data_IF_960597198376
#
_entry.id   IF_960597198376
#
_cell.length_a   1.000
_cell.length_b   1.000
_cell.length_c   1.000
_cell.angle_alpha   90.00
_cell.angle_beta   90.00
_cell.angle_gamma   90.00
#
_symmetry.space_group_name_H-M   'P 1'
#
loop_
_entity.id
_entity.type
_entity.pdbx_description
1 polymer ?
#
# COMPACT_ATOMS: atom_id res chain seq x y z
N UNK A 1 30.01 33.80 -5.11
CA UNK A 1 29.20 34.33 -4.00
C UNK A 1 27.93 33.95 -3.77
N UNK A 2 28.74 33.13 -2.13
CA UNK A 2 28.01 32.26 -1.60
C UNK A 2 26.40 32.83 -1.75
N UNK A 3 25.65 31.93 -1.62
CA UNK A 3 23.83 31.93 -1.57
C UNK A 3 23.87 32.31 -0.02
N UNK A 4 23.90 33.90 0.22
CA UNK A 4 23.67 34.79 1.42
C UNK A 4 22.22 34.50 2.05
N UNK A 5 20.95 34.15 0.75
CA UNK A 5 19.71 34.09 0.71
C UNK A 5 19.16 32.59 1.33
N UNK A 6 20.16 31.07 0.98
CA UNK A 6 19.60 30.38 1.08
C UNK A 6 20.37 29.76 2.54
N UNK A 7 21.46 30.45 2.19
CA UNK A 7 22.41 30.74 4.42
C UNK A 7 21.37 30.71 5.73
N UNK A 8 20.63 32.31 5.21
CA UNK A 8 19.93 32.96 6.17
C UNK A 8 18.63 32.29 6.22
N UNK A 9 17.79 31.48 5.42
CA UNK A 9 16.40 30.65 5.49
C UNK A 9 16.62 29.19 6.02
N UNK A 10 18.17 28.86 5.87
CA UNK A 10 18.36 27.46 6.65
C UNK A 10 18.35 27.83 7.73
N UNK A 11 19.35 29.02 8.83
CA UNK A 11 18.96 29.44 10.06
C UNK A 11 17.08 30.09 10.97
N UNK A 12 17.02 30.77 9.94
CA UNK A 12 14.94 31.18 9.84
C UNK A 12 14.22 29.52 10.18
N UNK A 13 14.43 28.95 9.80
CA UNK A 13 14.04 27.54 9.36
C UNK A 13 14.47 27.06 11.14
N UNK A 14 15.51 27.26 11.87
CA UNK A 14 15.41 26.35 13.23
C UNK A 14 14.70 27.08 14.69
N UNK A 15 14.82 28.47 13.89
CA UNK A 15 13.93 29.48 14.66
C UNK A 15 12.42 29.18 14.40
N UNK A 16 12.02 28.78 13.16
CA UNK A 16 10.70 29.08 13.02
C UNK A 16 9.80 27.49 12.93
N UNK A 17 10.63 26.49 13.80
CA UNK A 17 10.54 25.46 14.13
C UNK A 17 10.18 25.55 15.36
N UNK A 18 11.29 26.00 16.33
CA UNK A 18 11.20 26.42 17.49
C UNK A 18 9.70 27.28 17.82
N UNK A 19 9.94 28.24 16.86
CA UNK A 19 8.33 28.79 17.28
C UNK A 19 6.85 27.99 16.83
N UNK A 20 7.18 27.24 15.69
CA UNK A 20 5.80 26.82 15.42
C UNK A 20 5.62 25.31 16.68
N UNK A 21 6.52 25.27 17.38
CA UNK A 21 6.64 24.06 18.57
C UNK A 21 5.92 24.81 19.69
N UNK A 22 6.36 26.24 19.48
CA UNK A 22 5.87 26.74 21.11
C UNK A 22 4.07 27.73 21.02
N UNK A 23 3.84 27.27 19.88
CA UNK A 23 2.38 28.15 19.36
C UNK A 23 1.01 27.00 19.49
N UNK A 24 1.22 25.93 20.08
CA UNK A 24 0.47 25.00 19.79
C UNK A 24 -0.28 24.14 20.37
N UNK A 25 -2.01 23.75 20.17
CA UNK A 25 -2.35 22.64 19.79
C UNK A 25 -1.70 21.10 19.43
N UNK A 26 -0.81 21.65 18.50
CA UNK A 26 0.48 20.42 18.66
C UNK A 26 1.13 19.69 19.34
N UNK A 27 1.66 20.54 20.32
CA UNK A 27 2.03 20.22 21.59
C UNK A 27 1.21 19.24 22.31
N UNK A 28 -0.18 19.49 22.44
CA UNK A 28 -1.43 18.56 23.25
C UNK A 28 -1.46 17.53 22.26
N UNK A 29 -1.60 17.45 21.02
CA UNK A 29 -1.60 16.54 19.78
C UNK A 29 -0.33 15.43 20.15
N UNK A 30 1.00 15.87 20.31
CA UNK A 30 2.38 14.62 20.54
C UNK A 30 1.86 14.53 22.13
N UNK A 31 1.28 15.28 22.93
CA UNK A 31 1.44 14.94 24.49
C UNK A 31 0.71 13.64 24.47
N UNK A 32 -0.74 13.25 23.38
CA UNK A 32 -2.05 12.56 23.34
C UNK A 32 -1.26 11.34 22.32
N UNK A 33 -0.04 11.69 21.37
CA UNK A 33 0.58 10.64 21.26
C UNK A 33 1.92 9.88 21.89
N UNK A 34 1.73 10.64 23.37
CA UNK A 34 3.07 10.05 24.54
C UNK A 34 4.22 10.28 23.85
N UNK A 35 4.41 11.33 22.84
CA UNK A 35 5.97 12.08 22.41
C UNK A 35 6.21 13.39 23.68
N UNK A 36 7.11 12.99 23.94
CA UNK A 36 8.46 14.05 24.91
C UNK A 36 9.21 14.10 24.56
N UNK A 37 9.55 15.87 23.94
CA UNK A 37 10.37 16.54 23.88
C UNK A 37 10.91 17.13 25.05
N UNK A 38 12.61 16.62 25.04
CA UNK A 38 13.93 17.03 26.18
C UNK A 38 14.76 18.14 25.60
N UNK A 39 14.94 18.90 26.63
CA UNK A 39 16.37 20.03 26.13
C UNK A 39 17.97 19.49 26.45
N UNK A 40 18.40 19.35 25.24
CA UNK A 40 19.57 18.36 25.72
C UNK A 40 20.28 19.55 25.23
N UNK A 41 21.45 18.98 25.83
CA UNK A 41 23.15 20.44 26.13
C UNK A 41 23.22 21.21 24.74
N UNK A 42 23.01 20.37 23.28
CA UNK A 42 22.82 21.54 22.13
C UNK A 42 21.69 21.48 21.23
N UNK A 43 20.77 21.80 22.38
CA UNK A 43 19.24 22.15 21.64
C UNK A 43 17.88 21.07 22.03
N UNK A 44 16.83 21.22 21.16
CA UNK A 44 15.94 20.21 21.33
C UNK A 44 16.25 18.97 20.63
N UNK A 45 16.54 17.97 21.17
CA UNK A 45 16.56 16.75 21.02
C UNK A 45 15.26 16.13 21.40
N UNK A 46 14.70 15.52 19.86
CA UNK A 46 13.71 14.58 19.99
C UNK A 46 14.36 13.22 20.76
N UNK A 47 14.17 13.43 21.84
CA UNK A 47 14.99 11.91 22.45
C UNK A 47 13.82 10.80 22.11
N UNK A 48 14.62 9.20 21.69
CA UNK A 48 14.16 8.29 21.66
C UNK A 48 12.44 8.25 22.46
N UNK A 49 11.82 8.53 22.11
CA UNK A 49 10.91 8.08 22.29
C UNK A 49 10.23 6.23 22.47
N UNK A 50 10.46 6.01 23.48
CA UNK A 50 9.93 4.57 23.51
C UNK A 50 8.10 4.46 23.89
N UNK A 51 8.26 4.47 22.09
CA UNK A 51 6.35 4.90 22.29
C UNK A 51 6.31 3.37 22.95
N UNK A 52 5.63 3.60 24.54
CA UNK A 52 5.16 2.72 25.38
C UNK A 52 4.05 2.03 24.73
N UNK A 53 3.56 1.60 23.80
CA UNK A 53 2.62 0.92 23.14
C UNK A 53 1.62 -0.10 23.84
N UNK A 54 0.57 0.61 24.73
CA UNK A 54 -0.26 -0.59 25.60
C UNK A 54 -0.12 -1.52 25.51
N UNK A 55 -0.34 -2.02 23.78
CA UNK A 55 -0.78 -3.45 23.32
C UNK A 55 0.96 -3.97 23.63
N UNK A 56 1.84 -3.13 24.12
CA UNK A 56 3.09 -3.83 23.71
C UNK A 56 3.44 -4.15 25.28
N UNK A 57 2.65 -3.02 25.56
CA UNK A 57 3.22 -3.28 27.44
C UNK A 57 2.47 -4.22 27.96
N UNK A 58 0.77 -5.13 27.66
CA UNK A 58 -0.03 -5.70 28.06
C UNK A 58 0.38 -7.09 27.51
N UNK A 59 1.36 -7.06 26.12
CA UNK A 59 1.86 -8.12 25.62
C UNK A 59 3.38 -8.93 26.98
N UNK A 60 3.74 -8.03 27.22
CA UNK A 60 4.93 -8.41 28.52
C UNK A 60 4.41 -8.42 29.61
N UNK A 61 3.33 -8.21 30.31
CA UNK A 61 2.77 -8.40 31.40
C UNK A 61 2.31 -9.51 31.55
N UNK A 62 1.35 -10.29 30.14
CA UNK A 62 1.25 -10.99 29.95
C UNK A 62 2.46 -12.65 29.74
N UNK A 63 3.16 -12.29 28.83
CA UNK A 63 4.45 -12.99 28.81
C UNK A 63 4.90 -13.45 29.83
N UNK A 64 5.30 -12.99 31.22
CA UNK A 64 5.84 -12.98 32.45
C UNK A 64 4.74 -14.06 33.22
N UNK A 65 3.13 -14.41 32.69
CA UNK A 65 2.62 -15.08 33.57
C UNK A 65 2.21 -16.36 32.69
N UNK A 66 2.26 -16.23 31.29
CA UNK A 66 2.25 -17.56 30.67
C UNK A 66 3.57 -18.60 30.96
N UNK A 67 3.17 -19.60 31.20
CA UNK A 67 3.77 -20.80 31.55
C UNK A 67 3.97 -21.19 30.11
N UNK A 68 3.61 -21.26 29.03
CA UNK A 68 4.16 -21.75 27.97
C UNK A 68 4.96 -20.80 27.50
N UNK A 69 5.20 -19.54 27.48
CA UNK A 69 5.97 -18.43 27.03
C UNK A 69 6.85 -18.96 28.19
N UNK A 70 7.09 -18.99 29.35
CA UNK A 70 7.86 -19.41 30.34
C UNK A 70 9.07 -20.33 30.08
N UNK A 71 8.42 -21.79 29.37
CA UNK A 71 9.17 -23.13 28.97
C UNK A 71 9.81 -22.82 27.79
N UNK A 72 9.27 -21.81 26.74
CA UNK A 72 10.41 -21.40 25.21
C UNK A 72 11.32 -20.79 25.90
N UNK A 73 11.56 -20.15 26.88
CA UNK A 73 12.79 -19.60 27.72
C UNK A 73 14.41 -20.53 27.45
N UNK A 74 14.99 -20.26 26.76
CA UNK A 74 15.95 -21.01 27.00
C UNK A 74 16.48 -22.02 25.45
N UNK A 75 15.04 -22.24 24.53
CA UNK A 75 15.81 -23.09 23.43
C UNK A 75 16.21 -21.40 22.34
N UNK A 76 17.27 -22.32 21.56
CA UNK A 76 18.13 -21.53 20.50
C UNK A 76 17.78 -20.52 20.41
N UNK A 77 16.33 -20.39 19.10
CA UNK A 77 15.96 -19.84 18.56
C UNK A 77 14.87 -18.47 19.30
N UNK A 78 14.70 -18.42 20.41
CA UNK A 78 13.92 -17.48 21.98
C UNK A 78 15.16 -16.48 21.93
N UNK A 79 14.87 -15.07 22.10
CA UNK A 79 15.76 -14.48 22.54
C UNK A 79 14.72 -13.59 24.19
N UNK A 80 15.60 -13.62 24.92
CA UNK A 80 14.75 -12.82 26.08
C UNK A 80 16.08 -12.29 27.16
N UNK A 81 16.19 -10.33 26.83
CA UNK A 81 17.27 -9.85 27.21
C UNK A 81 16.80 -9.22 28.25
N UNK A 82 17.37 -9.22 29.24
CA UNK A 82 16.96 -7.62 30.29
C UNK A 82 15.29 -7.28 30.86
N UNK A 83 14.58 -8.81 31.25
CA UNK A 83 12.92 -8.43 31.78
C UNK A 83 12.43 -7.67 30.27
N UNK A 84 12.78 -7.59 28.91
CA UNK A 84 12.47 -6.81 28.22
C UNK A 84 11.36 -8.37 27.07
N UNK A 85 10.85 -8.15 26.04
CA UNK A 85 9.80 -9.34 25.75
C UNK A 85 10.66 -10.49 25.04
N UNK A 86 10.06 -11.35 25.23
CA UNK A 86 10.28 -12.79 24.55
C UNK A 86 9.68 -12.30 23.49
N UNK A 87 10.69 -13.19 22.22
CA UNK A 87 10.84 -12.75 20.77
C UNK A 87 10.78 -14.19 20.19
N UNK A 88 10.50 -14.74 19.48
CA UNK A 88 10.67 -16.10 18.90
C UNK A 88 11.35 -15.84 17.34
N UNK A 89 12.51 -15.76 17.15
CA UNK A 89 13.32 -15.44 15.76
C UNK A 89 13.10 -14.06 15.49
N UNK A 90 13.52 -13.22 16.58
CA UNK A 90 13.14 -11.63 16.63
C UNK A 90 11.93 -11.04 16.34
N UNK A 91 11.00 -12.03 16.31
CA UNK A 91 9.27 -11.75 16.53
C UNK A 91 9.08 -11.99 17.66
N UNK A 92 7.97 -11.17 18.32
CA UNK A 92 7.18 -10.66 19.42
C UNK A 92 6.42 -12.21 19.88
N UNK A 93 6.35 -12.96 20.50
CA UNK A 93 5.58 -13.87 21.39
C UNK A 93 4.01 -13.27 21.70
N UNK A 94 3.48 -13.83 21.26
CA UNK A 94 1.86 -13.23 21.74
C UNK A 94 1.42 -14.40 22.33
N UNK A 95 1.30 -14.38 23.84
CA UNK A 95 0.94 -15.05 24.67
C UNK A 95 -0.73 -15.87 24.00
N UNK A 96 -1.59 -17.09 24.95
CA UNK A 96 -2.83 -17.41 24.34
C UNK A 96 -3.93 -16.55 25.05
N UNK A 97 -4.88 -16.33 24.92
CA UNK A 97 -5.67 -15.58 25.20
C UNK A 97 -5.91 -14.58 24.70
N UNK A 98 -7.51 -13.34 25.07
CA UNK A 98 -7.49 -11.65 24.49
C UNK A 98 -6.49 -11.38 23.86
N UNK A 99 -5.59 -11.23 24.23
CA UNK A 99 -4.14 -10.76 23.46
C UNK A 99 -4.39 -10.77 21.65
N UNK A 100 -4.47 -12.48 21.92
CA UNK A 100 -4.03 -12.77 20.04
C UNK A 100 -5.21 -12.44 19.63
N UNK A 101 -6.81 -11.55 20.13
CA UNK A 101 -8.10 -11.13 19.38
C UNK A 101 -7.87 -10.13 19.43
N UNK A 102 -6.83 -9.35 20.18
CA UNK A 102 -6.96 -8.05 20.42
C UNK A 102 -5.76 -7.29 18.78
N UNK A 103 -4.38 -8.40 18.90
CA UNK A 103 -3.86 -8.68 17.60
C UNK A 103 -4.67 -8.66 16.53
N UNK A 104 -5.61 -9.37 16.23
CA UNK A 104 -6.44 -10.15 15.48
C UNK A 104 -6.94 -8.78 14.43
N UNK A 105 -7.79 -8.09 15.72
CA UNK A 105 -8.64 -7.58 15.68
C UNK A 105 -8.40 -6.47 14.72
N UNK A 106 -6.86 -5.43 15.71
CA UNK A 106 -6.41 -4.76 15.22
C UNK A 106 -5.79 -4.42 13.73
N UNK A 107 -5.78 -6.06 13.61
CA UNK A 107 -4.39 -6.54 11.82
C UNK A 107 -5.60 -6.46 10.96
N UNK A 108 -6.95 -6.96 11.71
CA UNK A 108 -8.00 -6.92 10.21
C UNK A 108 -9.37 -5.05 10.12
N UNK A 109 -9.80 -4.65 11.28
CA UNK A 109 -10.57 -3.96 11.37
C UNK A 109 -10.02 -3.09 12.15
N UNK A 110 -8.71 -2.81 12.33
CA UNK A 110 -8.19 -1.50 12.40
C UNK A 110 -8.23 -0.38 10.99
N UNK A 111 -8.17 0.85 11.67
CA UNK A 111 -8.47 1.91 10.77
C UNK A 111 -7.39 2.15 9.87
N UNK A 112 -6.28 1.71 9.88
CA UNK A 112 -4.84 1.34 9.08
C UNK A 112 -4.75 -0.05 8.38
N UNK A 113 -5.94 -0.92 8.46
CA UNK A 113 -6.17 -2.26 7.74
C UNK A 113 -7.25 -2.40 7.61
N UNK A 114 -8.04 -2.40 6.40
CA UNK A 114 -9.53 -2.69 5.81
C UNK A 114 -9.50 -4.31 5.35
N UNK A 115 -9.82 -4.60 5.86
CA UNK A 115 -10.30 -6.08 6.17
C UNK A 115 -9.36 -7.04 5.66
N UNK A 116 -8.29 -6.92 5.45
CA UNK A 116 -7.33 -7.67 4.72
C UNK A 116 -7.75 -9.17 4.51
N UNK A 117 -7.35 -9.93 3.25
CA UNK A 117 -7.52 -11.68 3.40
C UNK A 117 -6.39 -12.01 4.22
N UNK A 118 -6.82 -13.49 4.87
CA UNK A 118 -5.88 -14.20 5.44
C UNK A 118 -4.68 -14.44 4.66
N UNK A 119 -4.26 -14.50 3.41
CA UNK A 119 -2.53 -14.49 3.51
C UNK A 119 -1.91 -13.06 3.54
N UNK A 120 -2.71 -11.88 3.26
CA UNK A 120 -2.07 -10.95 3.50
C UNK A 120 -1.91 -10.48 4.89
N UNK A 121 -2.76 -10.73 5.69
CA UNK A 121 -2.68 -10.37 7.28
C UNK A 121 -1.73 -11.35 7.66
N UNK A 122 -1.88 -12.58 7.34
CA UNK A 122 -0.65 -13.18 8.25
C UNK A 122 1.15 -12.74 7.29
N UNK A 123 0.92 -12.45 6.34
CA UNK A 123 2.69 -12.18 5.65
C UNK A 123 2.59 -10.67 6.90
N UNK A 124 1.38 -9.81 6.99
CA UNK A 124 1.96 -8.31 7.68
C UNK A 124 2.13 -9.16 9.21
N UNK A 125 1.37 -9.34 9.82
CA UNK A 125 1.69 -9.98 11.30
C UNK A 125 2.77 -10.74 11.95
N UNK A 126 3.25 -11.77 10.70
CA UNK A 126 4.48 -12.61 11.26
C UNK A 126 5.40 -11.85 10.80
N UNK A 127 5.43 -10.70 10.54
CA UNK A 127 6.90 -9.67 10.43
C UNK A 127 6.93 -9.27 11.97
N UNK A 128 6.31 -9.13 12.82
CA UNK A 128 6.49 -8.33 14.34
C UNK A 128 6.11 -9.58 15.21
N UNK A 129 5.09 -10.64 14.80
CA UNK A 129 4.58 -11.14 15.80
C UNK A 129 4.76 -12.54 15.11
N UNK A 130 4.69 -13.34 16.74
CA UNK A 130 4.58 -14.56 16.62
C UNK A 130 3.85 -15.64 17.32
N UNK A 131 3.13 -16.79 17.53
CA UNK A 131 2.40 -17.40 17.96
C UNK A 131 2.06 -18.98 17.21
N UNK A 132 2.22 -20.42 18.27
CA UNK A 132 1.60 -21.49 17.40
C UNK A 132 0.45 -21.32 17.18
N UNK A 133 0.34 -22.38 15.97
CA UNK A 133 -1.07 -22.15 14.80
C UNK A 133 -0.99 -20.30 14.05
N UNK A 134 -0.97 -19.69 14.45
CA UNK A 134 -0.46 -17.95 13.70
C UNK A 134 -1.50 -18.51 12.47
N UNK A 135 -1.02 -18.90 11.84
CA UNK A 135 -1.73 -19.32 10.38
C UNK A 135 -2.74 -19.56 10.04
N UNK A 136 -3.03 -20.92 11.23
CA UNK A 136 -4.67 -21.03 11.07
C UNK A 136 -5.49 -20.29 11.83
N UNK A 137 -5.09 -19.65 12.64
CA UNK A 137 -5.93 -18.75 14.03
C UNK A 137 -6.17 -17.55 12.85
N UNK A 138 -5.75 -16.88 12.21
CA UNK A 138 -5.90 -15.73 11.35
C UNK A 138 -6.50 -16.06 10.04
N UNK A 139 -6.57 -17.33 9.58
CA UNK A 139 -7.24 -17.67 8.34
C UNK A 139 -8.71 -18.42 8.93
N UNK A 140 -9.53 -18.93 10.16
CA UNK A 140 -10.00 -19.38 10.72
C UNK A 140 -10.99 -17.94 11.56
N UNK A 141 -10.17 -16.74 11.89
CA UNK A 141 -9.98 -15.16 12.28
C UNK A 141 -11.60 -14.65 10.74
N UNK A 142 -10.77 -14.39 9.74
CA UNK A 142 -10.84 -13.70 8.47
C UNK A 142 -12.39 -15.05 7.55
N UNK A 143 -12.55 -15.81 8.33
CA UNK A 143 -13.40 -16.49 7.61
C UNK A 143 -14.26 -16.65 7.98
N UNK A 144 -14.23 -16.23 9.75
CA UNK A 144 -15.80 -15.75 10.47
C UNK A 144 -15.91 -14.17 10.12
N UNK A 145 -15.65 -13.46 9.48
CA UNK A 145 -15.61 -11.76 9.22
C UNK A 145 -17.12 -11.91 7.93
N UNK A 146 -18.09 -11.22 8.78
CA UNK A 146 -18.86 -11.36 7.75
C UNK A 146 -19.19 -10.21 6.50
N UNK A 147 -18.00 -9.07 7.23
CA UNK A 147 -18.37 -7.69 6.04
C UNK A 147 -17.29 -8.70 4.97
N UNK A 148 -16.02 -9.22 5.18
CA UNK A 148 -15.59 -10.13 4.23
C UNK A 148 -16.24 -10.96 3.37
N UNK A 149 -17.27 -11.64 4.27
CA UNK A 149 -18.21 -12.50 3.54
C UNK A 149 -18.90 -12.13 2.17
N UNK A 150 -19.39 -10.78 2.69
CA UNK A 150 -20.53 -10.08 2.39
C UNK A 150 -20.01 -9.00 0.72
N UNK A 151 -18.88 -8.86 0.80
CA UNK A 151 -17.73 -8.20 -0.02
C UNK A 151 -17.51 -8.90 -1.41
N UNK A 152 -16.96 -10.61 -1.32
CA UNK A 152 -16.68 -11.16 -2.21
C UNK A 152 -17.61 -11.12 -3.24
N UNK A 153 -17.16 -10.75 -4.32
CA UNK A 153 -18.19 -10.90 -5.95
C UNK A 153 -17.40 -11.73 -6.53
N UNK A 154 -17.70 -12.88 -7.47
CA UNK A 154 -17.20 -13.76 -8.05
C UNK A 154 -16.60 -12.54 -8.89
N UNK A 155 -15.43 -12.32 -9.74
CA UNK A 155 -14.72 -11.88 -11.02
C UNK A 155 -14.63 -13.08 -12.67
N UNK A 156 -15.53 -12.59 -13.16
CA UNK A 156 -15.54 -12.94 -14.48
C UNK A 156 -14.11 -13.35 -15.46
N UNK A 157 -13.57 -14.36 -15.71
CA UNK A 157 -12.31 -14.90 -16.39
C UNK A 157 -11.96 -14.52 -17.79
N UNK A 158 -10.99 -13.49 -18.31
CA UNK A 158 -11.56 -13.25 -19.68
C UNK A 158 -10.79 -14.90 -20.57
N UNK A 159 -11.14 -14.83 -21.44
CA UNK A 159 -10.34 -15.74 -22.75
C UNK A 159 -9.36 -15.61 -23.49
N UNK A 160 -8.50 -16.42 -24.05
CA UNK A 160 -6.94 -16.40 -24.57
C UNK A 160 -6.05 -16.88 -24.10
N UNK A 161 -4.88 -17.21 -24.09
CA UNK A 161 -3.70 -16.89 -23.52
C UNK A 161 -3.35 -15.73 -22.75
N UNK A 162 -2.31 -15.52 -21.56
CA UNK A 162 -2.03 -14.48 -20.93
C UNK A 162 -0.50 -14.23 -21.95
N UNK A 163 -0.99 -12.77 -22.43
CA UNK A 163 0.35 -11.67 -22.47
C UNK A 163 0.36 -10.89 -21.45
N UNK A 164 1.90 -11.44 -21.08
CA UNK A 164 2.36 -10.58 -20.19
C UNK A 164 3.41 -9.05 -20.37
N UNK A 165 2.72 -8.47 -19.63
CA UNK A 165 3.67 -7.24 -20.39
C UNK A 165 5.02 -7.18 -19.69
N UNK A 166 5.98 -6.17 -20.32
CA UNK A 166 7.13 -5.74 -19.85
C UNK A 166 7.25 -5.40 -18.42
N UNK A 167 7.98 -5.50 -18.02
CA UNK A 167 8.15 -5.06 -16.50
C UNK A 167 9.20 -3.88 -16.36
N UNK A 168 8.67 -2.62 -16.17
CA UNK A 168 9.20 -1.41 -15.76
C UNK A 168 10.97 -2.00 -15.31
N UNK A 169 11.89 -0.65 -15.71
CA UNK A 169 13.23 -0.68 -15.20
C UNK A 169 13.29 -0.13 -14.26
N UNK A 170 12.65 1.55 -13.85
CA UNK A 170 12.62 2.14 -12.60
C UNK A 170 10.96 1.90 -12.03
N UNK A 171 11.24 2.99 -11.08
CA UNK A 171 9.66 3.23 -10.13
C UNK A 171 9.47 4.81 -10.88
N UNK A 172 7.61 3.98 -11.34
CA UNK A 172 6.96 5.26 -11.94
C UNK A 172 7.66 5.95 -13.89
N UNK A 173 7.97 5.13 -13.72
CA UNK A 173 8.84 5.21 -15.36
C UNK A 173 7.79 4.60 -16.04
N UNK A 174 6.67 3.54 -15.48
CA UNK A 174 5.59 3.07 -16.44
C UNK A 174 4.78 3.00 -15.37
N UNK A 175 3.28 3.68 -15.80
CA UNK A 175 2.25 3.58 -15.17
C UNK A 175 1.69 2.82 -15.73
N UNK A 176 -0.23 2.72 -15.18
CA UNK A 176 -1.35 2.07 -15.45
C UNK A 176 -2.24 3.23 -14.99
N UNK A 177 -3.42 3.78 -15.80
CA UNK A 177 -4.29 4.35 -15.08
C UNK A 177 -5.84 3.72 -15.28
N UNK A 178 -6.67 3.93 -14.74
CA UNK A 178 -8.29 3.98 -15.17
C UNK A 178 -9.51 4.69 -14.50
N UNK A 179 -10.41 4.27 -14.45
CA UNK A 179 -11.44 5.28 -13.68
C UNK A 179 -12.42 4.04 -13.48
N UNK A 180 -12.86 4.45 -12.04
CA UNK A 180 -13.98 3.46 -11.31
C UNK A 180 -14.67 4.56 -11.29
N UNK A 181 -16.17 4.12 -12.21
CA UNK A 181 -17.25 5.30 -12.36
C UNK A 181 -18.21 4.60 -11.50
N UNK A 182 -19.86 4.97 -11.91
CA UNK A 182 -20.85 4.90 -10.99
C UNK A 182 -20.74 4.73 -9.78
N UNK A 183 -20.18 5.29 -8.56
CA UNK A 183 -19.97 5.65 -7.69
C UNK A 183 -21.14 6.65 -6.86
N UNK A 184 -21.99 6.38 -6.08
CA UNK A 184 -22.53 7.40 -5.30
C UNK A 184 -22.42 8.94 -5.47
N UNK A 185 -22.92 9.50 -5.78
CA UNK A 185 -22.18 11.17 -5.34
C UNK A 185 -22.59 11.61 -4.20
N UNK A 186 -21.57 12.19 -4.07
CA UNK A 186 -20.73 12.71 -2.37
C UNK A 186 -21.75 13.97 -1.78
N UNK A 187 -21.42 14.09 -1.13
CA UNK A 187 -21.70 16.07 -0.44
C UNK A 187 -20.89 16.76 -1.21
N UNK A 188 -19.55 16.66 -1.36
CA UNK A 188 -18.22 17.17 -2.27
C UNK A 188 -18.14 17.32 -3.51
N UNK A 189 -19.55 16.49 -4.26
CA UNK A 189 -19.62 16.28 -5.87
C UNK A 189 -19.06 15.35 -6.24
N UNK A 190 -17.94 14.40 -6.02
CA UNK A 190 -17.24 13.47 -6.43
C UNK A 190 -18.50 12.09 -6.89
N UNK A 191 -17.56 11.31 -7.95
CA UNK A 191 -18.98 10.47 -8.27
C UNK A 191 -17.85 9.41 -9.06
N UNK A 192 -16.99 9.36 -9.21
CA UNK A 192 -15.79 8.89 -9.69
C UNK A 192 -14.26 8.82 -8.91
N UNK A 193 -13.36 8.37 -9.22
CA UNK A 193 -12.05 7.61 -8.85
C UNK A 193 -10.89 7.45 -10.04
N UNK A 194 -10.15 8.51 -9.83
CA UNK A 194 -9.09 8.03 -11.23
C UNK A 194 -7.72 7.01 -9.81
N UNK A 195 -7.90 5.99 -10.78
CA UNK A 195 -6.47 5.19 -10.11
C UNK A 195 -5.72 5.14 -11.17
N UNK A 196 -4.26 5.70 -10.07
CA UNK A 196 -2.82 5.75 -11.03
C UNK A 196 -2.01 4.74 -9.98
N UNK A 197 -1.62 3.63 -10.92
CA UNK A 197 -0.41 2.41 -10.42
C UNK A 197 0.81 2.71 -11.03
N UNK A 198 1.75 2.53 -9.99
CA UNK A 198 3.03 2.17 -10.68
C UNK A 198 3.39 0.75 -10.76
N UNK A 199 3.74 0.58 -12.33
CA UNK A 199 3.49 -0.68 -12.36
C UNK A 199 5.16 -2.09 -11.92
N UNK A 200 6.03 -1.14 -11.70
CA UNK A 200 7.14 -1.93 -11.06
C UNK A 200 6.96 -2.40 -9.38
N UNK A 201 6.31 -0.92 -8.78
CA UNK A 201 5.81 -1.19 -6.90
C UNK A 201 4.64 -1.25 -6.93
N UNK A 202 4.00 -1.66 -7.70
CA UNK A 202 2.29 -1.72 -7.15
C UNK A 202 1.63 -0.73 -6.42
N UNK A 203 2.37 0.62 -5.95
CA UNK A 203 2.19 1.70 -5.44
C UNK A 203 1.13 2.56 -6.05
N UNK A 204 0.46 2.78 -5.25
CA UNK A 204 -1.58 3.55 -6.29
C UNK A 204 -1.64 4.71 -5.50
N UNK A 205 -1.99 5.69 -6.66
CA UNK A 205 -2.31 7.18 -6.09
C UNK A 205 -4.36 6.85 -6.70
N UNK A 206 -5.53 7.12 -5.64
CA UNK A 206 -6.83 7.00 -5.59
C UNK A 206 -7.51 8.44 -5.79
N UNK A 207 -7.26 9.09 -6.70
CA UNK A 207 -7.93 10.40 -6.94
C UNK A 207 -9.06 10.29 -6.93
N UNK A 208 -9.89 11.61 -6.17
CA UNK A 208 -11.92 12.29 -6.38
C UNK A 208 -11.90 13.30 -7.01
N UNK A 209 -12.11 12.10 -8.43
CA UNK A 209 -12.98 13.23 -9.55
C UNK A 209 -14.47 13.09 -9.76
N UNK A 210 -14.51 13.67 -10.66
CA UNK A 210 -16.15 13.42 -11.28
C UNK A 210 -16.14 13.39 -12.71
N UNK A 211 -17.04 12.70 -12.54
CA UNK A 211 -17.52 12.21 -14.42
C UNK A 211 -17.38 13.54 -15.48
N UNK A 212 -17.96 14.71 -14.93
CA UNK A 212 -17.69 15.79 -15.46
C UNK A 212 -16.60 17.21 -15.38
N UNK A 213 -15.78 16.24 -14.78
CA UNK A 213 -13.85 16.69 -15.20
C UNK A 213 -13.83 16.76 -16.51
N UNK A 214 -13.25 18.30 -16.81
CA UNK A 214 -12.33 18.47 -18.51
C UNK A 214 -11.29 18.03 -18.55
N UNK A 215 -10.51 17.57 -19.49
CA UNK A 215 -9.62 16.98 -19.66
C UNK A 215 -8.10 17.65 -19.07
N UNK A 216 -8.50 19.01 -19.24
CA UNK A 216 -7.63 20.60 -18.61
C UNK A 216 -7.35 20.16 -17.14
N UNK A 217 -8.94 19.73 -16.72
CA UNK A 217 -8.63 19.79 -15.05
C UNK A 217 -7.94 18.47 -14.34
N UNK A 218 -8.70 17.55 -15.39
CA UNK A 218 -7.31 15.75 -14.79
C UNK A 218 -6.58 16.68 -15.17
N UNK A 219 -5.80 16.49 -16.32
CA UNK A 219 -4.25 17.45 -16.91
C UNK A 219 -3.70 18.00 -15.02
N UNK A 220 -4.40 19.37 -14.82
CA UNK A 220 -3.70 19.93 -13.68
C UNK A 220 -3.49 18.91 -12.33
N UNK A 221 -4.45 18.23 -12.35
CA UNK A 221 -4.81 16.98 -10.74
C UNK A 221 -3.25 16.26 -11.07
N UNK A 222 -3.31 15.54 -12.10
CA UNK A 222 -2.25 14.87 -12.81
C UNK A 222 -1.07 15.18 -12.82
N UNK A 223 -0.48 16.26 -13.18
CA UNK A 223 0.91 17.24 -13.20
C UNK A 223 0.98 17.39 -11.31
N UNK A 224 -0.15 17.66 -10.24
CA UNK A 224 -0.13 18.44 -8.93
C UNK A 224 0.05 16.91 -8.33
N UNK A 225 -0.39 15.46 -8.64
CA UNK A 225 -0.44 14.44 -7.35
C UNK A 225 0.17 13.30 -8.19
N UNK A 226 0.68 13.46 -9.38
CA UNK A 226 1.84 12.65 -9.57
C UNK A 226 3.30 12.93 -10.35
N UNK A 227 3.18 14.03 -11.61
CA UNK A 227 4.46 14.44 -11.84
C UNK A 227 5.23 15.35 -10.91
N UNK A 228 4.52 15.89 -10.02
CA UNK A 228 5.15 16.57 -8.89
C UNK A 228 5.78 15.62 -7.68
N UNK A 229 5.11 14.36 -7.59
CA UNK A 229 5.91 13.76 -6.63
C UNK A 229 6.54 12.49 -6.78
N UNK A 230 6.68 11.84 -8.42
CA UNK A 230 7.42 11.20 -8.80
C UNK A 230 8.29 11.39 -10.35
N UNK A 231 8.02 12.32 -10.61
CA UNK A 231 8.44 13.10 -12.16
C UNK A 231 7.45 12.11 -13.47
N UNK A 232 8.17 12.93 -14.28
CA UNK A 232 6.92 12.39 -15.85
C UNK A 232 7.48 10.93 -16.39
N UNK A 233 6.65 10.00 -16.13
CA UNK A 233 6.46 8.51 -16.11
C UNK A 233 6.96 8.59 -18.29
N UNK A 234 7.98 7.69 -18.34
CA UNK A 234 7.76 7.32 -19.60
C UNK A 234 6.92 6.58 -20.47
N UNK A 235 5.87 5.75 -19.84
CA UNK A 235 4.94 5.04 -20.42
C UNK A 235 3.92 4.95 -19.63
N UNK A 236 2.58 5.57 -20.32
CA UNK A 236 1.22 5.68 -19.36
C UNK A 236 0.85 4.26 -20.16
N UNK A 237 -0.06 3.45 -19.39
CA UNK A 237 -1.29 2.32 -20.19
C UNK A 237 -2.52 2.73 -19.36
N UNK A 238 -3.12 2.78 -20.35
CA UNK A 238 -4.78 2.96 -20.26
C UNK A 238 -5.79 2.42 -21.01
N UNK A 239 -7.27 2.45 -20.24
CA UNK A 239 -8.31 1.88 -21.18
C UNK A 239 -8.39 3.28 -22.47
N UNK A 240 -9.11 2.73 -23.50
CA UNK A 240 -9.92 3.81 -24.68
C UNK A 240 -10.86 4.98 -23.83
N UNK A 241 -10.64 5.41 -22.97
CA UNK A 241 -11.83 6.26 -22.21
C UNK A 241 -11.90 7.70 -23.04
N UNK A 242 -12.73 8.00 -23.67
CA UNK A 242 -12.56 9.27 -24.07
C UNK A 242 -11.51 10.47 -23.44
N UNK A 243 -11.45 10.41 -21.88
CA UNK A 243 -10.36 11.34 -21.67
C UNK A 243 -9.23 11.08 -22.13
N UNK A 244 -8.68 9.62 -22.05
CA UNK A 244 -7.42 9.48 -22.02
C UNK A 244 -6.85 9.44 -23.29
N UNK A 245 -8.01 9.33 -24.44
CA UNK A 245 -7.92 9.58 -26.28
C UNK A 245 -7.81 10.65 -26.72
N UNK A 246 -8.31 11.78 -25.95
CA UNK A 246 -8.89 13.23 -26.08
C UNK A 246 -7.35 13.70 -26.99
N UNK A 247 -7.42 14.81 -28.27
CA UNK A 247 -6.43 15.63 -28.63
C UNK A 247 -5.44 16.15 -27.44
N UNK A 248 -6.02 16.76 -26.28
CA UNK A 248 -5.44 17.57 -25.61
C UNK A 248 -4.26 16.70 -24.38
N UNK A 249 -4.89 15.43 -24.01
CA UNK A 249 -4.59 14.03 -23.32
C UNK A 249 -3.23 13.93 -24.25
N UNK A 250 -3.60 14.12 -25.32
CA UNK A 250 -2.34 13.39 -25.98
C UNK A 250 -1.30 14.20 -26.50
N UNK A 251 -1.61 14.83 -26.50
CA UNK A 251 -0.24 16.61 -27.23
C UNK A 251 0.07 16.76 -25.49
N UNK A 252 -0.59 16.75 -24.57
CA UNK A 252 0.12 16.69 -23.07
C UNK A 252 1.03 15.76 -22.74
N UNK A 253 0.73 14.88 -22.77
CA UNK A 253 1.81 13.63 -22.79
C UNK A 253 3.04 13.23 -23.71
N UNK A 254 3.13 14.09 -25.16
CA UNK A 254 3.68 13.96 -25.66
C UNK A 254 4.60 15.30 -25.85
N UNK A 255 3.82 16.15 -25.17
CA UNK A 255 5.25 17.77 -24.86
C UNK A 255 5.83 16.94 -23.59
N UNK A 256 5.40 16.02 -23.09
CA UNK A 256 6.19 15.63 -22.25
C UNK A 256 7.08 14.31 -22.77
N UNK A 257 6.96 13.84 -23.43
CA UNK A 257 7.75 13.05 -24.41
C UNK A 257 7.40 11.43 -23.54
N UNK A 258 6.10 11.07 -23.01
CA UNK A 258 5.66 10.08 -22.46
C UNK A 258 4.81 9.30 -23.52
N UNK A 259 5.08 7.97 -23.93
CA UNK A 259 4.74 7.10 -24.40
C UNK A 259 3.58 6.48 -24.13
N UNK A 260 2.20 6.77 -25.15
CA UNK A 260 0.95 6.11 -24.27
C UNK A 260 0.74 4.95 -25.15
N UNK A 261 0.45 4.09 -24.33
CA UNK A 261 -0.34 2.69 -25.16
C UNK A 261 -1.45 2.27 -24.38
N UNK A 262 -2.34 2.48 -25.52
CA UNK A 262 -3.85 2.41 -25.15
C UNK A 262 -3.81 0.62 -25.50
N UNK A 263 -4.68 -0.17 -24.14
CA UNK A 263 -5.08 -1.01 -24.53
C UNK A 263 -6.11 -1.41 -25.58
N UNK A 264 -6.19 -2.51 -25.96
CA UNK A 264 -7.25 -3.16 -26.75
C UNK A 264 -8.25 -3.38 -26.62
N UNK A 265 -9.72 -3.09 -27.53
CA UNK A 265 -11.09 -3.24 -26.84
C UNK A 265 -11.22 -4.53 -26.56
N UNK A 266 -11.80 -4.91 -25.29
CA UNK A 266 -11.87 -6.28 -25.11
C UNK A 266 -11.07 -7.06 -24.37
N UNK A 267 -9.84 -6.63 -24.98
CA UNK A 267 -8.34 -7.27 -23.49
C UNK A 267 -7.84 -7.06 -22.19
N UNK A 268 -8.91 -6.96 -21.62
CA UNK A 268 -8.47 -6.62 -20.14
C UNK A 268 -7.08 -7.41 -19.68
N UNK A 269 -6.46 -8.12 -20.62
CA UNK A 269 -5.00 -8.66 -20.09
C UNK A 269 -4.30 -7.90 -20.13
N UNK A 270 -4.48 -6.98 -21.03
CA UNK A 270 -3.13 -5.43 -21.38
C UNK A 270 -2.97 -4.78 -19.68
N UNK A 271 -3.95 -4.54 -19.32
CA UNK A 271 -4.24 -3.84 -18.01
C UNK A 271 -4.82 -4.91 -16.80
N UNK A 272 -4.60 -6.20 -16.83
CA UNK A 272 -4.99 -6.50 -15.48
C UNK A 272 -4.31 -6.67 -14.05
N UNK A 273 -3.35 -5.53 -14.25
CA UNK A 273 -3.01 -4.98 -12.92
C UNK A 273 -3.66 -4.33 -12.56
N UNK A 274 -4.21 -2.82 -12.58
CA UNK A 274 -4.94 -2.18 -12.56
C UNK A 274 -6.65 -2.33 -12.16
N UNK A 275 -7.19 -3.44 -13.47
CA UNK A 275 -8.17 -3.87 -12.75
C UNK A 275 -8.16 -4.58 -11.94
N UNK A 276 -7.05 -5.20 -11.15
CA UNK A 276 -6.82 -6.20 -9.96
C UNK A 276 -6.95 -5.40 -8.57
N UNK A 277 -6.10 -3.82 -9.05
CA UNK A 277 -6.03 -3.02 -8.03
C UNK A 277 -7.55 -2.52 -7.76
N UNK A 278 -8.13 -1.91 -9.06
CA UNK A 278 -9.39 -1.53 -8.95
C UNK A 278 -10.39 -2.75 -8.34
N UNK A 279 -10.49 -3.46 -8.05
CA UNK A 279 -11.17 -4.61 -7.49
C UNK A 279 -11.15 -4.82 -6.21
N UNK A 280 -9.80 -4.36 -5.75
CA UNK A 280 -8.70 -4.43 -4.36
C UNK A 280 -9.89 -3.07 -4.07
N UNK A 281 -10.05 -2.36 -4.36
CA UNK A 281 -9.94 -0.91 -4.17
C UNK A 281 -11.70 -0.34 -3.88
N UNK A 282 -12.18 -1.44 -5.01
CA UNK A 282 -13.79 -1.51 -4.54
C UNK A 282 -14.10 -2.44 -3.51
N UNK A 283 -13.26 -3.59 -3.45
CA UNK A 283 -13.42 -4.53 -2.20
C UNK A 283 -13.40 -4.09 -0.36
N UNK A 284 -12.86 -2.96 -0.55
CA UNK A 284 -12.02 -2.20 0.53
C UNK A 284 -13.11 -1.02 0.78
N UNK A 285 -13.85 -0.24 -0.01
CA UNK A 285 -14.76 0.32 -0.16
C UNK A 285 -16.02 0.14 0.41
N UNK A 286 -16.63 -0.98 -0.30
CA UNK A 286 -17.35 -1.86 0.07
C UNK A 286 -17.47 -1.73 1.75
N UNK A 287 -16.19 -2.66 2.10
CA UNK A 287 -16.29 -2.97 3.47
C UNK A 287 -16.22 -1.77 4.20
N UNK A 288 -15.44 -0.28 3.60
CA UNK A 288 -15.85 0.79 4.79
C UNK A 288 -17.31 1.24 4.59
N UNK A 289 -18.04 1.45 3.78
CA UNK A 289 -19.11 1.61 3.52
C UNK A 289 -20.61 0.60 4.46
N UNK A 290 -20.11 -0.64 4.38
CA UNK A 290 -20.56 -1.31 5.03
C UNK A 290 -20.94 -1.52 6.91
N UNK A 291 -19.88 -1.04 7.23
CA UNK A 291 -19.29 -0.66 8.23
C UNK A 291 -20.11 0.89 8.86
N UNK A 292 -19.68 1.66 8.34
CA UNK A 292 -19.63 2.98 8.72
C UNK A 292 -21.09 3.82 7.90
N UNK A 293 -21.56 3.19 7.37
CA UNK A 293 -22.88 3.41 6.47
C UNK A 293 -22.78 5.59 6.29
N UNK A 294 -21.71 5.82 5.56
CA UNK A 294 -21.18 7.14 5.37
C UNK A 294 -20.47 7.16 3.71
N UNK A 295 -20.27 8.45 3.74
CA UNK A 295 -19.80 9.33 2.26
C UNK A 295 -18.40 8.52 2.03
N UNK A 296 -17.90 7.40 0.75
CA UNK A 296 -17.07 7.03 0.55
C UNK A 296 -15.64 7.67 0.31
N UNK A 297 -16.18 9.04 0.09
CA UNK A 297 -14.58 10.24 -0.40
C UNK A 297 -14.12 9.93 0.86
N UNK A 298 -14.73 10.00 2.15
CA UNK A 298 -13.84 10.91 3.29
C UNK A 298 -12.56 9.32 3.82
N UNK A 299 -13.07 7.83 3.25
CA UNK A 299 -12.34 6.93 3.31
C UNK A 299 -11.22 6.57 2.39
N UNK A 300 -11.17 7.16 1.41
CA UNK A 300 -10.60 7.20 0.08
C UNK A 300 -8.85 6.97 0.47
N UNK A 301 -8.44 7.97 1.56
CA UNK A 301 -6.99 8.19 1.71
C UNK A 301 -6.83 7.10 2.69
N UNK A 302 -7.89 6.92 3.78
CA UNK A 302 -7.18 5.67 4.48
C UNK A 302 -7.06 4.14 3.55
N UNK A 303 -8.01 4.20 2.51
CA UNK A 303 -8.12 3.39 1.31
C UNK A 303 -6.70 2.86 0.99
N UNK A 304 -6.39 4.10 0.42
CA UNK A 304 -5.26 4.14 -0.62
C UNK A 304 -3.66 3.57 0.83
N UNK A 305 -3.75 4.13 1.71
CA UNK A 305 -2.95 4.10 2.92
C UNK A 305 -2.83 2.63 3.07
N UNK A 306 -3.85 2.07 3.62
CA UNK A 306 -4.33 0.36 3.62
C UNK A 306 -3.67 -0.43 2.65
N UNK A 307 -4.10 0.42 1.04
CA UNK A 307 -3.60 -0.22 -0.03
C UNK A 307 -2.29 -0.45 -0.22
N UNK A 308 -1.66 0.74 -0.01
CA UNK A 308 0.13 1.06 -0.65
C UNK A 308 0.76 -0.07 0.75
N UNK A 309 0.32 -0.04 1.93
CA UNK A 309 1.29 -0.74 3.17
C UNK A 309 0.97 -2.22 3.03
N UNK A 310 -0.21 -2.75 2.71
CA UNK A 310 -1.04 -4.10 2.31
C UNK A 310 -0.19 -5.30 1.69
N UNK A 311 0.44 -6.43 2.02
CA UNK A 311 1.17 -7.28 1.51
C UNK A 311 0.99 -7.65 -0.09
N UNK A 312 1.48 -7.24 -0.82
CA UNK A 312 1.23 -7.39 -2.14
C UNK A 312 1.87 -9.16 -2.32
N UNK A 313 1.60 -9.76 -2.86
CA UNK A 313 2.00 -11.18 -3.29
C UNK A 313 2.95 -11.50 -4.18
N UNK A 314 3.12 -10.51 -5.66
CA UNK A 314 3.55 -10.83 -6.48
C UNK A 314 5.06 -9.62 -6.58
N UNK A 315 5.02 -9.16 -5.02
CA UNK A 315 6.19 -8.13 -4.65
C UNK A 315 6.91 -8.96 -3.55
N UNK A 316 6.19 -10.27 -2.63
CA UNK A 316 6.56 -10.12 -1.84
C UNK A 316 6.84 -9.49 -0.37
N UNK A 317 6.29 -7.85 -0.56
CA UNK A 317 6.37 -7.03 0.39
C UNK A 317 5.41 -5.84 -0.17
N UNK A 318 5.31 -5.08 0.91
CA UNK A 318 4.02 -3.98 1.03
C UNK A 318 4.62 -2.80 -0.50
N UNK A 319 3.67 -2.47 -1.00
CA UNK A 319 3.57 -1.46 -2.19
C UNK A 319 5.02 -0.14 -1.76
N UNK A 320 4.25 0.49 -0.34
CA UNK A 320 5.17 1.32 -0.11
C UNK A 320 6.17 0.85 0.78
N UNK A 321 6.97 -0.65 0.78
CA UNK A 321 8.02 -1.13 1.33
C UNK A 321 8.99 -0.89 -0.02
N UNK A 322 8.29 -1.23 -1.07
CA UNK A 322 8.81 -1.60 -2.67
C UNK A 322 9.31 0.37 -3.19
N UNK A 323 8.11 1.02 -2.39
CA UNK A 323 8.87 2.46 -3.55
C UNK A 323 9.44 2.97 -2.45
N UNK A 324 9.81 2.93 -0.94
CA UNK A 324 10.52 3.61 0.11
C UNK A 324 11.45 3.03 0.46
N UNK A 325 11.73 1.99 0.28
CA UNK A 325 13.38 0.63 0.92
C UNK A 325 12.82 0.38 2.43
N UNK A 326 11.61 0.96 2.82
CA UNK A 326 11.43 0.69 4.35
C UNK A 326 9.71 0.67 4.54
N UNK A 327 9.65 -0.28 5.94
CA UNK A 327 8.38 -0.39 5.99
C UNK A 327 7.21 0.92 6.70
N UNK A 328 6.14 0.86 6.47
CA UNK A 328 5.47 2.44 6.73
C UNK A 328 5.26 1.69 8.33
N UNK A 329 5.34 2.62 9.06
CA UNK A 329 5.30 2.81 10.43
C UNK A 329 3.58 2.86 10.91
N UNK A 330 2.96 1.14 11.44
CA UNK A 330 1.56 1.45 11.96
C UNK A 330 1.82 1.43 13.24
N UNK A 331 0.33 1.66 14.03
CA UNK A 331 0.17 1.21 15.28
C UNK A 331 0.95 0.08 15.88
N UNK A 332 0.87 -1.28 14.90
CA UNK A 332 1.14 -2.62 14.84
C UNK A 332 2.43 -3.19 15.13
N UNK A 333 3.28 -1.96 14.38
CA UNK A 333 4.72 -1.82 14.13
C UNK A 333 5.77 -0.62 14.56
N UNK A 334 5.34 -0.36 15.78
CA UNK A 334 5.33 1.05 15.95
C UNK A 334 6.60 0.77 17.02
N UNK A 335 7.42 -0.27 17.38
CA UNK A 335 7.99 -0.73 18.15
C UNK A 335 9.63 -1.10 17.47
N UNK A 336 9.59 -1.07 16.48
CA UNK A 336 11.02 -1.45 15.70
C UNK A 336 11.39 -0.12 15.42
N UNK A 337 12.57 -0.13 16.42
CA UNK A 337 13.44 1.04 16.78
C UNK A 337 15.35 0.49 15.87
N UNK A 338 15.22 0.84 14.73
CA UNK A 338 16.57 1.17 14.18
C UNK A 338 16.57 1.25 12.93
N UNK A 339 16.01 2.13 12.37
CA UNK A 339 16.25 2.50 10.87
C UNK A 339 18.06 2.93 10.96
N UNK A 340 18.47 1.99 9.85
CA UNK A 340 20.29 2.36 9.81
C UNK A 340 19.56 3.79 8.66
N UNK A 341 20.50 4.87 9.47
CA UNK A 341 20.57 6.24 8.31
C UNK A 341 21.91 5.78 7.15
N UNK A 342 21.22 5.31 6.24
CA UNK A 342 21.80 5.47 4.48
C UNK A 342 22.16 6.68 4.30
N UNK A 343 23.49 6.69 3.74
CA UNK A 343 24.36 7.91 3.38
C UNK A 343 24.71 7.91 1.79
N UNK A 344 24.21 8.73 1.22
CA UNK A 344 25.18 8.65 -0.24
C UNK A 344 25.71 7.56 -1.35
N UNK A 345 26.34 7.37 -1.36
CA UNK A 345 26.57 5.92 -2.40
C UNK A 345 26.04 4.46 -2.11
N UNK A 346 25.85 4.02 -1.13
CA UNK A 346 25.54 3.01 -0.06
C UNK A 346 23.48 2.70 -0.09
N UNK A 347 23.18 4.20 -0.44
CA UNK A 347 21.75 4.19 -0.24
C UNK A 347 21.20 3.84 -1.78
N UNK A 348 21.98 4.64 -2.86
CA UNK A 348 21.93 4.08 -3.96
C UNK A 348 22.03 2.86 -4.60
N UNK A 349 22.97 2.56 -4.53
CA UNK A 349 23.24 0.73 -4.35
C UNK A 349 22.41 -0.07 -3.83
N UNK A 350 22.04 0.01 -2.48
CA UNK A 350 20.94 -0.87 -1.59
C UNK A 350 19.15 -0.75 -2.56
N UNK A 351 18.60 0.42 -2.98
CA UNK A 351 17.78 0.82 -3.84
C UNK A 351 17.73 -0.12 -5.16
N UNK A 352 19.28 -0.16 -5.65
CA UNK A 352 19.10 -0.52 -7.21
C UNK A 352 19.26 -2.25 -6.78
N UNK A 353 19.74 -2.68 -5.84
CA UNK A 353 19.72 -3.89 -5.77
C UNK A 353 17.74 -4.57 -4.82
N UNK A 354 17.25 -3.70 -4.27
CA UNK A 354 16.07 -3.70 -4.40
C UNK A 354 15.07 -3.94 -5.31
N UNK A 355 15.00 -2.95 -6.48
CA UNK A 355 14.86 -2.51 -7.55
C UNK A 355 14.77 -4.41 -8.74
N UNK A 356 15.95 -4.67 -8.72
CA UNK A 356 16.70 -6.17 -8.96
C UNK A 356 15.42 -6.64 -8.42
N UNK A 357 15.98 -7.47 -7.19
CA UNK A 357 15.05 -8.17 -6.66
C UNK A 357 13.51 -8.17 -6.58
N UNK A 358 12.93 -6.82 -6.65
CA UNK A 358 11.43 -6.88 -6.90
C UNK A 358 11.03 -7.46 -8.65
N UNK A 359 12.37 -6.88 -9.81
CA UNK A 359 12.03 -7.20 -10.86
C UNK A 359 12.00 -8.89 -11.19
N UNK A 360 13.06 -9.56 -10.30
CA UNK A 360 12.68 -10.92 -10.23
C UNK A 360 12.06 -11.72 -9.78
N UNK A 361 11.08 -11.50 -8.64
CA UNK A 361 10.05 -11.72 -8.01
C UNK A 361 9.04 -11.75 -8.95
N UNK A 362 8.72 -10.45 -9.93
CA UNK A 362 7.75 -9.63 -10.64
C UNK A 362 7.74 -11.19 -11.59
N UNK A 363 9.08 -11.26 -12.76
CA UNK A 363 9.34 -12.26 -13.36
C UNK A 363 8.60 -13.68 -12.91
N UNK A 364 9.23 -14.36 -11.98
CA UNK A 364 8.35 -15.24 -11.38
C UNK A 364 7.39 -15.30 -11.34
N UNK A 365 6.45 -14.05 -10.61
CA UNK A 365 5.15 -13.96 -10.54
C UNK A 365 4.32 -14.04 -12.06
N UNK A 366 4.83 -13.52 -12.77
CA UNK A 366 4.56 -13.84 -14.26
C UNK A 366 4.70 -14.76 -15.17
N UNK A 367 5.39 -15.50 -14.39
CA UNK A 367 5.99 -17.34 -15.44
C UNK A 367 4.88 -17.94 -14.98
N UNK A 368 4.48 -17.76 -13.65
CA UNK A 368 3.91 -18.53 -12.75
C UNK A 368 2.11 -18.45 -13.32
N UNK A 369 2.14 -17.54 -13.32
CA UNK A 369 0.60 -17.13 -13.98
C UNK A 369 0.30 -17.29 -14.82
N UNK A 370 0.99 -17.18 -16.04
CA UNK A 370 1.19 -17.97 -17.20
C UNK A 370 1.41 -18.98 -17.23
N UNK A 371 1.99 -19.89 -16.83
CA UNK A 371 2.11 -21.46 -16.95
C UNK A 371 0.21 -21.81 -16.11
N UNK A 372 0.08 -21.11 -15.19
CA UNK A 372 -1.56 -21.62 -14.57
C UNK A 372 -2.69 -21.49 -15.29
N UNK A 373 -2.48 -19.75 -16.35
CA UNK A 373 -3.28 -19.50 -16.91
C UNK A 373 -3.50 -20.24 -18.09
N UNK A 374 -2.48 -20.43 -18.66
CA UNK A 374 -2.40 -20.91 -20.35
C UNK A 374 -2.90 -22.73 -19.97
N UNK A 375 -2.58 -23.28 -19.09
CA UNK A 375 -3.23 -24.65 -18.99
C UNK A 375 -4.55 -24.51 -18.84
N UNK A 376 -4.93 -23.44 -18.85
CA UNK A 376 -6.64 -23.94 -18.46
C UNK A 376 -7.87 -22.98 -19.77
N UNK A 377 -6.39 -22.52 -20.99
CA UNK A 377 -6.91 -21.89 -21.63
C UNK A 377 -6.72 -22.25 -23.10
N UNK A 378 -7.29 -22.07 -23.88
CA UNK A 378 -7.00 -22.72 -25.36
C UNK A 378 -6.28 -21.31 -26.38
N UNK A 379 -5.57 -21.43 -27.18
CA UNK A 379 -5.39 -20.17 -27.82
C UNK A 379 -6.43 -19.73 -28.72
N UNK A 380 -7.20 -18.64 -28.87
CA UNK A 380 -7.87 -18.15 -29.93
C UNK A 380 -7.13 -17.62 -30.59
N UNK A 381 -7.68 -17.48 -31.98
CA UNK A 381 -7.44 -17.16 -33.19
C UNK A 381 -8.39 -17.09 -33.95
N UNK A 382 -9.12 -15.75 -34.44
CA UNK A 382 -10.10 -15.67 -35.25
C UNK A 382 -9.69 -14.96 -36.57
N UNK A 383 -9.81 -15.77 -37.79
CA UNK A 383 -9.75 -15.42 -39.21
C UNK A 383 -11.30 -14.12 -39.68
N UNK A 384 -10.99 -13.69 -40.44
CA UNK A 384 -12.24 -12.55 -41.18
C UNK A 384 -12.95 -13.71 -41.70
N UNK A 385 -14.15 -13.85 -41.41
CA UNK A 385 -15.21 -15.00 -41.59
C UNK A 385 -15.28 -15.61 -40.60
N UNK A 386 -15.04 -15.95 -39.54
CA UNK A 386 -15.02 -16.65 -38.54
C UNK A 386 -16.80 -16.47 -37.94
N UNK A 387 -17.53 -17.20 -37.14
CA UNK A 387 -19.09 -17.08 -37.31
C UNK A 387 -18.32 -17.53 -35.45
N UNK A 388 -18.63 -16.43 -34.40
CA UNK A 388 -18.45 -16.66 -32.98
C UNK A 388 -20.00 -16.40 -31.99
N UNK A 389 -20.11 -16.98 -31.11
CA UNK A 389 -21.10 -16.82 -30.16
C UNK A 389 -20.34 -15.66 -29.21
N UNK A 390 -21.52 -14.35 -28.87
CA UNK A 390 -21.17 -13.29 -27.96
C UNK A 390 -22.09 -13.72 -27.23
N UNK A 391 -21.46 -13.63 -25.67
CA UNK A 391 -22.19 -13.66 -24.64
C UNK A 391 -22.85 -12.55 -24.18
N UNK A 392 -23.98 -12.28 -24.29
CA UNK A 392 -24.42 -10.99 -23.68
C UNK A 392 -24.93 -10.83 -22.05
N UNK A 393 -24.24 -10.24 -21.36
CA UNK A 393 -24.60 -9.79 -20.32
C UNK A 393 -26.33 -8.98 -19.97
N UNK A 394 -27.01 -9.76 -19.70
CA UNK A 394 -27.89 -8.82 -18.99
C UNK A 394 -27.70 -6.92 -18.78
#
# INVERSE_FOLDING_TARGET
>A
KANVVADALSRKNVIAACLMISDCKLIEQFRDMHLTVTEGAHGLEMSRTKIDNELIRRIREAQQQDEDVRAMIGQSDVSWKDHDLVKYQGRIVVPKGELRDVVLVEAHQGQFSIHPGATKMYHDLKKSFWWPGMKKDIAEYVAKCLVCQKVKIEHQRPSGLLQPLEIPEWKWDSISMDFVVGLPRTQSGYDSIWVIVDRLTKSAHFLLVRSDYTTEKLAQLYVREIVRLHGVPDSIISDRDPKFTSRFWGALQDAFGTQLRLSTAYHPQTDGQTERTIQTLEDMLRACALEQGTSWDRYLPLVEFSYNNSFHASLGMAPYEALYGRRCRTPVCWTEVGEKQLLGPEMVQETSEQIKMIRDKLMKAQSRQRSYYDQKHRPLQFEEGDHVFLRLSP
#
